data_IF_835684248869
#
_entry.id   IF_835684248869
#
_cell.length_a   1.000
_cell.length_b   1.000
_cell.length_c   1.000
_cell.angle_alpha   90.00
_cell.angle_beta   90.00
_cell.angle_gamma   90.00
#
_symmetry.space_group_name_H-M   'P 1'
#
loop_
_entity.id
_entity.type
_entity.pdbx_description
1 polymer ?
#
# COMPACT_ATOMS: atom_id res chain seq x y z
N UNK A 1 -62.06 -23.97 5.75
CA UNK A 1 -61.70 -22.37 4.74
C UNK A 1 -61.61 -21.20 5.75
N UNK A 2 -59.92 -21.22 6.32
CA UNK A 2 -59.72 -20.78 6.99
C UNK A 2 -59.28 -19.32 6.82
N UNK A 3 -60.16 -18.79 7.07
CA UNK A 3 -60.68 -16.75 7.41
C UNK A 3 -59.26 -16.36 7.40
N UNK A 4 -58.17 -15.59 6.83
CA UNK A 4 -56.92 -14.73 7.37
C UNK A 4 -57.88 -13.69 7.94
N UNK A 5 -57.51 -13.80 9.10
CA UNK A 5 -57.79 -12.36 9.48
C UNK A 5 -57.23 -10.67 9.54
N UNK A 6 -58.05 -9.90 9.43
CA UNK A 6 -57.49 -8.43 9.01
C UNK A 6 -56.08 -7.88 9.53
N UNK A 7 -55.45 -8.55 10.51
CA UNK A 7 -54.12 -7.95 11.76
C UNK A 7 -52.80 -8.53 10.41
N UNK A 8 -53.00 -9.23 9.19
CA UNK A 8 -51.76 -9.49 8.46
C UNK A 8 -51.41 -8.20 7.41
N UNK A 9 -52.09 -7.29 6.94
CA UNK A 9 -52.08 -6.03 6.37
C UNK A 9 -50.86 -4.98 7.76
N UNK A 10 -51.18 -4.99 8.73
CA UNK A 10 -50.62 -4.02 9.74
C UNK A 10 -49.71 -3.89 10.13
N UNK A 11 -48.76 -5.46 9.69
CA UNK A 11 -46.96 -5.74 9.33
C UNK A 11 -46.60 -5.06 8.87
N UNK A 12 -47.20 -4.88 7.65
CA UNK A 12 -46.22 -4.10 6.05
C UNK A 12 -46.08 -2.87 6.77
N UNK A 13 -46.44 -2.28 7.45
CA UNK A 13 -46.51 -0.23 7.84
C UNK A 13 -45.20 -0.39 8.78
N UNK A 14 -44.48 -1.64 9.01
CA UNK A 14 -43.63 -1.63 10.53
C UNK A 14 -42.40 -1.45 9.90
N UNK A 15 -41.90 -1.58 9.07
CA UNK A 15 -40.66 -2.04 8.01
C UNK A 15 -40.06 -0.49 8.30
N UNK A 16 -39.35 -0.13 9.10
CA UNK A 16 -38.62 1.23 8.34
C UNK A 16 -37.91 1.44 7.04
N UNK A 17 -37.83 2.46 6.55
CA UNK A 17 -37.82 2.02 4.75
C UNK A 17 -36.14 2.58 5.41
N UNK A 18 -35.50 1.71 5.65
CA UNK A 18 -33.72 1.77 5.45
C UNK A 18 -33.61 1.99 3.85
N UNK A 19 -33.52 3.70 3.99
CA UNK A 19 -33.19 4.65 2.65
C UNK A 19 -31.92 3.86 2.96
N UNK A 20 -31.37 2.99 2.48
CA UNK A 20 -29.98 2.70 2.70
C UNK A 20 -29.18 3.14 1.69
N UNK A 21 -28.18 3.89 2.52
CA UNK A 21 -27.38 4.94 1.45
C UNK A 21 -26.54 4.32 0.62
N UNK A 22 -26.56 4.25 -0.66
CA UNK A 22 -26.00 3.30 -1.39
C UNK A 22 -24.24 2.93 -0.85
N UNK A 23 -23.82 1.95 -0.65
CA UNK A 23 -22.69 1.60 -0.23
C UNK A 23 -21.48 2.54 -1.04
N UNK A 24 -20.05 3.29 -0.58
CA UNK A 24 -19.32 3.02 -2.03
C UNK A 24 -18.70 2.14 -2.52
N UNK A 25 -18.62 2.13 -3.96
CA UNK A 25 -18.28 0.88 -4.14
C UNK A 25 -16.88 1.00 -3.89
N UNK A 26 -16.00 -0.58 -3.53
CA UNK A 26 -14.70 -0.73 -2.99
C UNK A 26 -13.46 -0.36 -4.00
N UNK A 27 -12.55 -0.62 -3.73
CA UNK A 27 -11.01 -0.04 -4.47
C UNK A 27 -10.85 -0.95 -5.09
N UNK A 28 -10.42 -0.98 -6.39
CA UNK A 28 -10.28 -2.03 -7.63
C UNK A 28 -8.21 -2.50 -7.23
N UNK A 29 -7.94 -3.78 -7.65
CA UNK A 29 -6.74 -3.31 -7.95
C UNK A 29 -5.62 -2.93 -6.92
N UNK A 30 -5.96 -3.47 -5.62
CA UNK A 30 -4.98 -3.04 -4.56
C UNK A 30 -4.26 -4.17 -4.55
N UNK A 31 -2.76 -3.60 -4.61
CA UNK A 31 -1.63 -4.27 -4.54
C UNK A 31 -0.66 -3.97 -3.87
N UNK A 32 0.40 -4.05 -3.45
CA UNK A 32 1.91 -3.91 -2.90
C UNK A 32 2.79 -3.90 -4.06
N UNK A 33 3.54 -2.85 -4.12
CA UNK A 33 4.18 -2.66 -5.01
C UNK A 33 5.90 -2.38 -4.18
N UNK A 34 6.90 -2.75 -4.56
CA UNK A 34 8.11 -2.40 -4.32
C UNK A 34 8.66 -1.38 -5.21
N UNK A 35 9.56 -0.37 -4.72
CA UNK A 35 10.26 0.44 -5.63
C UNK A 35 11.37 1.21 -4.87
N UNK A 36 12.58 1.21 -4.73
CA UNK A 36 13.55 2.03 -4.36
C UNK A 36 13.86 1.69 -2.61
N UNK A 37 13.79 0.38 -2.55
CA UNK A 37 13.62 -0.05 -1.31
C UNK A 37 12.57 0.47 -0.29
N UNK A 38 11.28 1.25 -0.92
CA UNK A 38 9.95 1.32 -0.61
C UNK A 38 8.60 0.42 -0.97
N UNK A 39 8.03 0.34 0.35
CA UNK A 39 6.61 -0.49 -0.28
C UNK A 39 5.41 0.74 -0.65
N UNK A 40 4.54 0.28 -1.34
CA UNK A 40 3.88 1.24 -1.72
C UNK A 40 2.27 0.23 -1.61
N UNK A 41 1.26 0.34 -0.98
CA UNK A 41 -0.56 0.35 -1.12
C UNK A 41 -0.43 1.01 -2.34
N UNK A 42 -1.12 0.05 -3.51
CA UNK A 42 -1.99 1.02 -4.27
C UNK A 42 -3.01 0.51 -5.03
N UNK A 43 -4.18 1.14 -5.01
CA UNK A 43 -5.32 0.84 -5.81
C UNK A 43 -6.37 1.70 -7.15
N UNK A 44 -6.71 1.50 -7.48
CA UNK A 44 -7.90 1.97 -8.67
C UNK A 44 -9.38 2.71 -7.61
N UNK A 45 -9.67 3.78 -7.61
CA UNK A 45 -10.91 4.19 -7.54
C UNK A 45 -12.06 2.49 -8.06
N UNK A 46 -13.25 2.69 -6.57
CA UNK A 46 -14.37 2.04 -7.23
C UNK A 46 -15.37 2.88 -7.92
N UNK A 47 -16.05 2.24 -9.11
CA UNK A 47 -16.61 2.45 -9.95
C UNK A 47 -17.84 3.11 -9.66
N UNK A 48 -18.53 4.21 -10.13
CA UNK A 48 -19.45 5.27 -9.77
C UNK A 48 -19.35 6.07 -8.46
N UNK A 49 -18.24 5.78 -8.21
CA UNK A 49 -18.18 6.52 -6.79
C UNK A 49 -17.98 8.20 -6.68
N UNK A 50 -18.26 9.11 -6.20
CA UNK A 50 -17.89 10.81 -5.98
C UNK A 50 -16.70 11.01 -6.34
N UNK A 51 -16.57 11.83 -6.61
CA UNK A 51 -15.21 12.63 -6.97
C UNK A 51 -14.40 12.73 -5.54
N UNK A 52 -14.88 13.63 -4.65
CA UNK A 52 -14.84 13.60 -3.43
C UNK A 52 -14.47 12.22 -2.03
N UNK A 53 -14.64 11.18 -2.91
CA UNK A 53 -14.06 10.44 -1.77
C UNK A 53 -13.15 10.34 -1.36
N UNK A 54 -12.17 9.91 -0.08
CA UNK A 54 -10.91 9.70 0.41
C UNK A 54 -11.02 8.38 0.54
N UNK A 55 -9.49 8.04 0.92
CA UNK A 55 -8.97 6.79 1.09
C UNK A 55 -9.03 7.00 2.71
N UNK A 56 -9.31 5.10 3.21
CA UNK A 56 -8.30 4.48 4.18
C UNK A 56 -7.86 3.67 4.15
N UNK A 57 -6.51 3.60 4.64
CA UNK A 57 -5.54 2.64 4.75
C UNK A 57 -5.29 1.84 6.17
N UNK A 58 -5.17 0.32 6.10
CA UNK A 58 -4.75 -0.19 6.92
C UNK A 58 -3.66 -1.15 6.87
N UNK A 59 -2.58 -1.54 7.60
CA UNK A 59 -1.65 -2.55 7.54
C UNK A 59 -2.21 -3.79 8.75
N UNK A 60 -1.32 -5.42 8.20
CA UNK A 60 -1.39 -5.74 8.98
C UNK A 60 0.15 -6.96 9.24
N UNK A 61 0.70 -7.29 10.25
CA UNK A 61 1.76 -7.96 9.95
C UNK A 61 1.39 -9.26 10.09
N UNK A 62 2.46 -10.69 10.10
CA UNK A 62 1.44 -11.84 9.94
C UNK A 62 1.96 -12.40 11.27
N UNK A 63 2.97 -12.35 12.37
CA UNK A 63 3.67 -12.92 13.53
C UNK A 63 3.23 -11.81 14.61
N UNK A 64 3.17 -10.52 14.34
CA UNK A 64 3.00 -9.69 15.74
C UNK A 64 2.05 -9.52 15.96
N UNK A 65 0.76 -9.41 15.28
CA UNK A 65 -0.82 -10.02 15.20
C UNK A 65 -1.90 -10.09 14.57
N UNK A 66 -1.99 -11.20 13.84
CA UNK A 66 -2.71 -11.92 12.83
C UNK A 66 -3.79 -11.29 12.39
N UNK A 67 -4.56 -10.59 13.45
CA UNK A 67 -6.16 -10.20 13.41
C UNK A 67 -6.02 -8.89 13.42
N UNK A 68 -4.74 -8.21 14.01
CA UNK A 68 -4.72 -6.75 14.33
C UNK A 68 -4.64 -6.05 13.17
N UNK A 69 -5.95 -5.70 12.62
CA UNK A 69 -5.25 -4.01 11.62
C UNK A 69 -4.79 -2.74 12.30
N UNK A 70 -4.33 -2.47 11.75
CA UNK A 70 -3.50 -0.97 12.46
C UNK A 70 -3.68 -0.07 10.98
N UNK A 71 -4.17 1.26 11.71
CA UNK A 71 -4.00 2.55 11.02
C UNK A 71 -2.86 2.93 10.28
N UNK A 72 -2.77 3.15 9.29
CA UNK A 72 -1.84 4.20 8.46
C UNK A 72 -2.13 5.75 8.58
N UNK A 73 -1.83 6.23 9.71
CA UNK A 73 -1.60 7.92 10.09
C UNK A 73 -2.07 8.56 9.22
N UNK A 74 -0.91 8.28 8.15
CA UNK A 74 -0.78 9.34 6.73
C UNK A 74 -1.64 9.70 5.65
N UNK A 75 -2.28 7.84 5.81
CA UNK A 75 -3.78 8.00 4.88
C UNK A 75 -4.77 7.31 5.31
N UNK A 76 -5.40 8.44 6.48
CA UNK A 76 -6.40 8.03 7.30
C UNK A 76 -7.66 8.39 6.29
N UNK A 77 -7.66 9.70 5.49
CA UNK A 77 -7.96 10.51 4.77
C UNK A 77 -7.53 11.39 3.06
N UNK A 78 -6.76 10.24 2.66
CA UNK A 78 -6.34 10.50 1.78
C UNK A 78 -7.13 10.63 0.01
N UNK A 79 -6.85 11.72 -0.65
CA UNK A 79 -7.19 11.65 -2.02
C UNK A 79 -6.12 10.71 -2.69
N UNK A 80 -4.83 10.37 -2.50
CA UNK A 80 -3.74 9.94 -3.41
C UNK A 80 -4.48 8.52 -3.48
N UNK A 81 -4.16 7.77 -4.48
CA UNK A 81 -4.20 6.62 -5.19
C UNK A 81 -2.94 5.24 -4.68
N UNK A 82 -1.98 5.87 -3.84
CA UNK A 82 -1.09 5.52 -3.15
C UNK A 82 -0.84 5.40 -1.76
N UNK A 83 -0.08 4.94 -1.18
CA UNK A 83 0.24 4.87 0.26
C UNK A 83 1.53 4.40 0.81
N UNK A 84 2.78 4.77 1.54
CA UNK A 84 3.53 4.25 1.81
C UNK A 84 3.48 3.68 3.00
N UNK A 85 3.84 2.34 2.77
CA UNK A 85 3.90 1.45 3.74
C UNK A 85 5.27 0.85 4.46
N UNK A 86 5.97 2.05 4.63
CA UNK A 86 7.17 2.01 5.02
C UNK A 86 7.25 2.48 6.39
N UNK A 87 8.11 2.02 7.18
CA UNK A 87 8.29 2.29 8.38
C UNK A 87 7.62 2.52 9.34
N UNK A 88 6.39 2.04 9.21
CA UNK A 88 5.25 2.18 10.29
C UNK A 88 5.34 1.93 11.66
N UNK A 89 4.26 2.43 12.65
CA UNK A 89 4.60 1.99 14.16
C UNK A 89 4.60 0.28 14.31
N UNK A 90 5.34 -0.44 15.00
CA UNK A 90 5.18 -1.56 15.35
C UNK A 90 5.16 -2.53 14.24
N UNK A 91 5.70 -2.36 12.64
CA UNK A 91 5.60 -2.65 11.72
C UNK A 91 7.00 -3.30 11.73
N UNK A 92 7.05 -4.70 11.54
CA UNK A 92 8.04 -5.63 11.44
C UNK A 92 8.27 -5.96 10.00
N UNK A 93 9.53 -5.80 9.12
CA UNK A 93 9.53 -6.14 7.81
C UNK A 93 10.13 -7.39 7.44
N UNK A 94 10.85 -8.00 8.73
CA UNK A 94 11.14 -9.18 8.63
C UNK A 94 10.10 -10.32 8.42
N UNK A 95 8.77 -9.95 8.71
CA UNK A 95 7.57 -10.69 8.95
C UNK A 95 6.76 -10.27 6.90
N UNK A 96 6.11 -10.94 6.57
CA UNK A 96 5.54 -10.64 5.80
C UNK A 96 4.26 -9.62 6.10
N UNK A 97 3.91 -8.94 5.44
CA UNK A 97 2.33 -8.12 5.55
C UNK A 97 1.92 -8.02 4.51
N UNK A 98 0.68 -7.13 4.64
CA UNK A 98 -0.42 -7.30 3.78
C UNK A 98 -1.01 -5.55 3.95
N UNK A 99 -1.52 -5.02 3.32
CA UNK A 99 -2.16 -3.44 2.75
C UNK A 99 -3.72 -4.07 3.17
N UNK A 100 -4.66 -3.55 3.50
CA UNK A 100 -5.82 -2.87 2.84
C UNK A 100 -6.25 -1.56 2.95
N UNK A 101 -7.34 -0.71 1.86
CA UNK A 101 -8.34 0.48 1.81
C UNK A 101 -9.49 0.25 1.42
N UNK A 102 -9.97 1.10 1.93
CA UNK A 102 -11.58 1.37 1.40
C UNK A 102 -11.54 2.79 1.22
N UNK A 103 -12.87 3.29 0.11
CA UNK A 103 -13.35 3.91 0.37
C UNK A 103 -14.04 5.01 0.99
N UNK A 104 -14.02 6.13 1.35
CA UNK A 104 -14.99 6.86 2.76
C UNK A 104 -15.42 8.26 2.31
N UNK A 105 -16.40 8.65 2.32
CA UNK A 105 -17.50 10.09 2.78
C UNK A 105 -17.49 10.38 3.79
N UNK A 106 -17.98 11.25 3.91
CA UNK A 106 -18.78 11.94 5.54
C UNK A 106 -20.13 11.12 5.37
N UNK A 107 -20.50 10.31 4.76
CA UNK A 107 -21.98 9.97 4.43
C UNK A 107 -21.89 8.19 4.47
N UNK A 108 -20.96 7.94 3.77
CA UNK A 108 -20.69 6.44 3.26
C UNK A 108 -19.43 5.84 3.44
N UNK A 109 -19.43 4.14 3.68
CA UNK A 109 -17.59 3.49 3.56
C UNK A 109 -17.96 2.39 2.62
N UNK A 110 -16.94 2.18 1.67
CA UNK A 110 -16.87 1.12 0.98
C UNK A 110 -16.41 -0.20 2.06
N UNK A 111 -16.62 -2.00 1.49
CA UNK A 111 -15.84 -2.82 2.39
C UNK A 111 -14.42 -1.99 1.95
N UNK A 112 -13.68 -3.06 2.94
CA UNK A 112 -12.15 -3.28 2.55
C UNK A 112 -12.02 -4.30 1.63
N UNK A 113 -10.75 -3.75 0.99
CA UNK A 113 -10.15 -4.76 0.37
C UNK A 113 -8.61 -4.74 0.34
N UNK A 114 -8.35 -6.16 0.76
CA UNK A 114 -7.26 -6.28 0.82
C UNK A 114 -5.78 -6.63 -0.24
N UNK A 115 -4.78 -6.72 0.31
CA UNK A 115 -3.41 -7.26 -0.82
C UNK A 115 -3.06 -8.44 -0.91
N UNK A 116 -2.38 -9.05 -1.55
CA UNK A 116 -1.79 -10.48 -1.09
C UNK A 116 -0.73 -9.60 -0.05
N UNK A 117 -0.13 -10.63 0.42
CA UNK A 117 1.04 -10.37 1.18
C UNK A 117 2.75 -10.10 0.30
N UNK A 118 3.18 -9.08 1.41
CA UNK A 118 4.64 -9.47 0.69
C UNK A 118 5.62 -9.36 1.73
N UNK A 119 6.78 -10.37 1.28
CA UNK A 119 7.91 -10.50 2.33
C UNK A 119 9.29 -9.54 1.82
N UNK A 120 9.44 -8.38 2.56
CA UNK A 120 10.08 -7.07 2.01
C UNK A 120 11.47 -8.10 1.56
N UNK A 121 12.37 -8.35 2.95
CA UNK A 121 13.47 -8.83 2.54
C UNK A 121 13.53 -9.94 1.27
N UNK A 122 12.61 -10.51 0.82
CA UNK A 122 12.55 -11.48 -0.70
C UNK A 122 12.15 -10.48 -2.10
N UNK A 123 11.45 -9.87 -1.76
CA UNK A 123 10.30 -8.81 -2.46
C UNK A 123 10.84 -7.08 -3.03
N UNK A 124 11.66 -6.61 -1.83
CA UNK A 124 11.67 -5.41 -2.31
C UNK A 124 12.83 -5.31 -3.48
N UNK A 125 12.34 -4.66 -4.24
CA UNK A 125 13.25 -4.01 -5.69
C UNK A 125 14.50 -2.61 -4.61
N UNK A 126 16.27 -2.80 -4.79
CA UNK A 126 16.80 -2.03 -4.43
C UNK A 126 16.83 -0.96 -4.90
N UNK A 127 16.94 0.81 -4.81
CA UNK A 127 17.25 1.46 -5.38
C UNK A 127 18.87 1.50 -6.38
N UNK A 128 18.97 2.03 -7.16
CA UNK A 128 20.15 2.00 -7.71
C UNK A 128 20.59 2.93 -6.58
N UNK A 129 22.29 2.96 -7.41
CA UNK A 129 23.22 3.73 -6.21
C UNK A 129 23.21 5.21 -6.86
N UNK A 130 23.74 5.61 -5.51
CA UNK A 130 24.32 7.74 -6.46
C UNK A 130 25.37 7.18 -6.10
N UNK A 131 26.25 7.82 -7.62
CA UNK A 131 27.60 7.35 -8.21
C UNK A 131 28.29 8.76 -7.78
N UNK A 132 29.36 9.10 -6.83
CA UNK A 132 30.22 9.85 -6.91
C UNK A 132 31.42 9.92 -7.48
N UNK A 133 32.07 10.35 -8.46
CA UNK A 133 33.42 10.05 -9.02
C UNK A 133 34.03 11.22 -8.45
N UNK A 134 34.80 11.11 -8.58
CA UNK A 134 36.40 12.20 -8.01
C UNK A 134 37.48 11.47 -8.69
N UNK A 135 38.01 12.68 -9.60
CA UNK A 135 39.33 12.52 -10.54
C UNK A 135 40.50 13.07 -9.74
N UNK A 136 41.59 12.49 -9.69
CA UNK A 136 42.91 12.79 -9.30
C UNK A 136 44.01 12.93 -10.49
N UNK A 137 45.23 12.85 -10.00
CA UNK A 137 46.00 13.09 -11.36
C UNK A 137 46.04 10.97 -12.05
N UNK A 138 45.86 10.29 -10.98
CA UNK A 138 46.41 8.62 -11.69
C UNK A 138 45.32 8.17 -11.31
N UNK A 139 44.23 8.14 -10.32
CA UNK A 139 43.58 7.90 -9.61
C UNK A 139 41.57 7.88 -10.03
N UNK A 140 40.79 7.36 -10.52
CA UNK A 140 39.38 7.54 -10.58
C UNK A 140 38.43 7.25 -9.57
N UNK A 141 38.60 7.64 -8.45
CA UNK A 141 37.60 7.14 -7.32
C UNK A 141 36.32 7.15 -7.23
N UNK A 142 35.33 6.54 -7.10
CA UNK A 142 33.97 5.97 -6.86
C UNK A 142 33.11 5.85 -6.14
N UNK A 143 32.61 6.91 -5.60
CA UNK A 143 31.69 6.46 -3.79
C UNK A 143 30.63 6.01 -4.84
N UNK A 144 29.91 5.18 -4.45
CA UNK A 144 28.91 4.56 -4.70
C UNK A 144 27.74 4.19 -3.31
N UNK A 145 26.84 4.87 -3.00
CA UNK A 145 25.98 5.62 -1.86
C UNK A 145 24.57 5.30 -2.08
N UNK A 146 23.95 4.67 -1.22
CA UNK A 146 22.77 4.48 -1.13
C UNK A 146 21.44 4.63 0.00
N UNK A 147 20.48 5.34 0.16
CA UNK A 147 19.29 5.29 1.12
C UNK A 147 18.34 4.00 1.49
N UNK A 148 18.90 3.32 2.42
CA UNK A 148 17.87 3.11 3.25
C UNK A 148 16.66 3.06 3.68
N UNK A 149 15.61 2.79 4.05
CA UNK A 149 14.57 3.08 4.84
C UNK A 149 14.71 3.26 5.92
N UNK A 150 14.76 4.84 6.85
CA UNK A 150 15.52 4.64 8.11
C UNK A 150 14.34 3.24 9.42
N UNK A 151 13.79 2.50 9.28
CA UNK A 151 13.07 1.21 9.61
C UNK A 151 14.46 0.26 9.78
N UNK A 152 14.67 -0.02 8.42
CA UNK A 152 15.63 -1.24 7.65
C UNK A 152 17.04 -1.18 8.51
N UNK A 153 17.73 -2.35 9.17
CA UNK A 153 19.05 -2.29 9.50
C UNK A 153 20.13 -1.99 8.75
N UNK A 154 21.09 -1.44 8.48
CA UNK A 154 22.56 -1.50 7.73
C UNK A 154 22.43 -2.65 6.98
N UNK A 155 22.38 -2.72 5.77
CA UNK A 155 22.37 -4.28 5.16
C UNK A 155 23.71 -4.14 4.34
N UNK A 156 24.61 -5.09 4.43
CA UNK A 156 26.08 -4.68 3.35
C UNK A 156 25.88 -4.97 1.77
N UNK A 157 25.39 -4.28 0.87
CA UNK A 157 24.87 -4.02 -0.19
C UNK A 157 26.11 -4.41 -0.68
N UNK A 158 26.33 -6.12 -1.49
CA UNK A 158 27.33 -5.84 -2.05
C UNK A 158 26.96 -4.99 -3.86
N UNK A 159 28.04 -4.44 -4.44
CA UNK A 159 27.70 -3.70 -5.61
C UNK A 159 29.18 -4.37 -6.67
N UNK A 160 28.11 -4.78 -8.43
CA UNK A 160 28.68 -5.33 -9.50
C UNK A 160 29.39 -4.05 -9.92
N UNK A 161 30.53 -3.38 -10.53
CA UNK A 161 30.95 -2.33 -11.13
C UNK A 161 31.00 -2.38 -12.27
N UNK A 162 30.06 -2.21 -13.21
CA UNK A 162 31.05 -1.88 -15.11
C UNK A 162 31.41 -0.81 -15.15
N UNK A 163 32.41 -1.00 -16.17
CA UNK A 163 33.32 0.42 -16.40
C UNK A 163 33.59 0.69 -18.06
N UNK A 164 33.85 1.27 -18.58
CA UNK A 164 34.44 1.52 -20.33
C UNK A 164 34.28 2.79 -20.60
N UNK A 165 35.22 2.98 -21.56
CA UNK A 165 35.55 4.36 -22.11
C UNK A 165 34.88 4.76 -23.10
N UNK A 166 34.81 6.23 -23.22
CA UNK A 166 33.42 6.21 -23.74
C UNK A 166 33.61 6.35 -25.50
N UNK A 167 32.84 5.88 -26.24
CA UNK A 167 33.32 5.85 -27.78
C UNK A 167 33.47 4.30 -28.30
N UNK A 168 34.06 3.26 -26.99
CA UNK A 168 34.28 2.09 -26.59
C UNK A 168 33.50 1.37 -26.37
N UNK A 169 31.99 0.57 -27.06
CA UNK A 169 30.32 -0.25 -26.44
C UNK A 169 31.75 -1.54 -25.94
N UNK A 170 32.26 -1.63 -25.55
CA UNK A 170 33.17 -3.17 -24.63
C UNK A 170 33.21 -2.40 -23.19
N UNK A 171 32.29 -3.33 -22.36
CA UNK A 171 32.68 -3.16 -20.93
C UNK A 171 34.22 -3.76 -20.84
N UNK A 172 35.28 -3.48 -19.88
CA UNK A 172 35.89 -4.17 -19.46
C UNK A 172 35.88 -4.81 -18.36
#
# INVERSE_FOLDING_TARGET
MTRAGPWALLLLYLLPSAEGRAPLAPPQNVTLLSRNFGVYLTWLPGPGNPQNVTYRVAYQSFLAAPERWRKVGKCTRTKELMCSLMCLEKQDLFNKFKGRVRAVSPNAKSPWVESKYLEYLFEVEPAPPVLAVTQTEEVLKVNATYQLPPCMPLSDLKYEVDFWKEGTGNKM
#
